data_IF_745269507640
#
_entry.id   IF_745269507640
#
_cell.length_a   1.000
_cell.length_b   1.000
_cell.length_c   1.000
_cell.angle_alpha   90.00
_cell.angle_beta   90.00
_cell.angle_gamma   90.00
#
_symmetry.space_group_name_H-M   'P 1'
#
loop_
_entity.id
_entity.type
_entity.pdbx_description
1 polymer ?
#
# COMPACT_ATOMS: atom_id res chain seq x y z
N UNK A 1 -40.92 -35.74 -57.40
CA UNK A 1 -39.49 -35.14 -57.79
C UNK A 1 -39.53 -33.79 -57.08
N UNK A 2 -38.96 -33.20 -56.21
CA UNK A 2 -38.12 -32.32 -55.74
C UNK A 2 -38.40 -31.94 -54.30
N UNK A 3 -37.13 -32.27 -53.52
CA UNK A 3 -36.80 -32.34 -52.51
C UNK A 3 -35.47 -31.60 -52.85
N UNK A 4 -35.55 -30.23 -52.50
CA UNK A 4 -34.72 -29.23 -52.50
C UNK A 4 -33.73 -29.35 -51.42
N UNK A 5 -32.85 -29.34 -51.12
CA UNK A 5 -31.95 -29.29 -49.90
C UNK A 5 -32.38 -28.14 -49.24
N UNK A 6 -32.54 -27.93 -47.80
CA UNK A 6 -32.68 -26.69 -47.32
C UNK A 6 -31.22 -25.98 -47.26
N UNK A 7 -31.13 -24.78 -46.77
CA UNK A 7 -30.09 -24.10 -46.88
C UNK A 7 -29.66 -23.83 -45.47
N UNK A 8 -28.60 -24.68 -45.39
CA UNK A 8 -27.75 -24.81 -43.67
C UNK A 8 -27.24 -23.47 -43.25
N UNK A 9 -28.82 -22.98 -42.47
CA UNK A 9 -28.13 -21.49 -41.72
C UNK A 9 -27.30 -22.04 -41.24
N UNK A 10 -25.55 -20.81 -41.71
CA UNK A 10 -24.19 -21.45 -41.01
C UNK A 10 -24.78 -20.57 -39.67
N UNK A 11 -24.95 -20.88 -38.74
CA UNK A 11 -24.64 -20.33 -37.24
C UNK A 11 -23.88 -19.49 -37.15
N UNK A 12 -23.84 -18.35 -37.44
CA UNK A 12 -22.74 -17.55 -37.29
C UNK A 12 -22.20 -17.60 -35.86
N UNK A 13 -20.93 -17.67 -35.18
CA UNK A 13 -20.80 -17.90 -33.99
C UNK A 13 -20.58 -16.61 -33.29
N UNK A 14 -21.52 -16.07 -32.66
CA UNK A 14 -21.81 -14.71 -32.35
C UNK A 14 -20.18 -14.53 -31.66
N UNK A 15 -19.24 -13.16 -31.42
CA UNK A 15 -18.57 -13.37 -31.01
C UNK A 15 -18.51 -13.22 -29.51
N UNK A 16 -18.12 -13.67 -28.46
CA UNK A 16 -17.94 -13.59 -27.01
C UNK A 16 -18.30 -11.74 -26.93
N UNK A 17 -19.18 -11.96 -25.92
CA UNK A 17 -19.45 -10.71 -25.73
C UNK A 17 -18.07 -9.47 -25.04
N UNK A 18 -18.38 -8.66 -25.60
CA UNK A 18 -16.86 -7.64 -25.12
C UNK A 18 -16.54 -7.60 -23.33
N UNK A 19 -17.31 -7.55 -23.17
CA UNK A 19 -17.31 -7.55 -21.37
C UNK A 19 -16.92 -8.78 -20.87
N UNK A 20 -16.68 -10.01 -21.35
CA UNK A 20 -15.99 -11.06 -20.77
C UNK A 20 -14.75 -11.14 -21.40
N UNK A 21 -14.16 -10.74 -22.72
CA UNK A 21 -13.00 -10.89 -22.99
C UNK A 21 -12.67 -9.67 -22.49
N UNK A 22 -12.85 -8.44 -21.64
CA UNK A 22 -12.40 -7.59 -20.99
C UNK A 22 -12.14 -8.42 -19.02
N UNK A 23 -13.02 -8.92 -19.32
CA UNK A 23 -12.60 -9.82 -17.57
C UNK A 23 -11.21 -10.69 -18.00
N UNK A 24 -11.06 -11.04 -18.86
CA UNK A 24 -9.95 -12.22 -18.78
C UNK A 24 -8.60 -11.38 -19.38
N UNK A 25 -8.88 -10.14 -20.28
CA UNK A 25 -7.50 -9.29 -20.57
C UNK A 25 -7.27 -8.74 -19.03
N UNK A 26 -7.67 -8.23 -18.03
CA UNK A 26 -7.05 -7.50 -17.19
C UNK A 26 -6.42 -8.06 -16.36
N UNK A 27 -6.47 -9.49 -16.02
CA UNK A 27 -6.17 -10.38 -14.87
C UNK A 27 -4.33 -10.80 -15.78
N UNK A 28 -4.60 -11.14 -17.30
CA UNK A 28 -3.33 -11.41 -17.95
C UNK A 28 -2.16 -10.54 -18.25
N UNK A 29 -2.81 -9.17 -18.31
CA UNK A 29 -2.17 -7.93 -18.34
C UNK A 29 -1.91 -7.96 -17.34
N UNK A 30 -1.93 -8.06 -15.84
CA UNK A 30 -1.55 -7.69 -14.50
C UNK A 30 -0.86 -8.61 -13.76
N UNK A 31 -0.83 -9.99 -14.56
CA UNK A 31 -0.09 -11.11 -14.01
C UNK A 31 1.22 -11.17 -15.10
N UNK A 32 1.42 -10.58 -16.27
CA UNK A 32 2.45 -10.32 -17.40
C UNK A 32 2.97 -9.30 -16.59
N UNK A 33 2.43 -8.45 -16.29
CA UNK A 33 3.19 -6.74 -15.97
C UNK A 33 4.09 -7.58 -14.44
N UNK A 34 3.61 -8.21 -13.73
CA UNK A 34 3.86 -8.58 -11.95
C UNK A 34 5.41 -9.49 -12.24
N UNK A 35 5.21 -10.34 -13.53
CA UNK A 35 6.13 -11.27 -13.82
C UNK A 35 7.52 -10.24 -14.25
N UNK A 36 6.99 -9.38 -15.40
CA UNK A 36 8.02 -8.50 -15.89
C UNK A 36 8.60 -8.30 -15.38
N UNK A 37 7.83 -7.35 -14.11
CA UNK A 37 8.26 -6.85 -12.91
C UNK A 37 9.16 -7.45 -11.61
N UNK A 38 9.11 -8.71 -11.44
CA UNK A 38 9.64 -9.55 -11.12
C UNK A 38 11.53 -9.89 -11.53
N UNK A 39 10.97 -10.35 -13.07
CA UNK A 39 11.96 -10.65 -13.63
C UNK A 39 13.11 -9.68 -13.53
N UNK A 40 12.67 -8.55 -13.97
CA UNK A 40 13.95 -7.56 -14.06
C UNK A 40 14.45 -7.36 -12.96
N UNK A 41 13.67 -7.21 -11.49
CA UNK A 41 13.97 -7.19 -9.89
C UNK A 41 15.00 -8.50 -9.99
N UNK A 42 14.53 -9.53 -10.29
CA UNK A 42 15.79 -10.46 -10.19
C UNK A 42 17.22 -10.79 -10.93
N UNK A 43 16.78 -10.04 -11.88
CA UNK A 43 17.87 -9.39 -12.70
C UNK A 43 18.79 -8.51 -12.31
N UNK A 44 18.19 -7.47 -11.72
CA UNK A 44 19.07 -6.55 -11.14
C UNK A 44 20.02 -7.04 -9.40
N UNK A 45 19.14 -7.60 -9.07
CA UNK A 45 19.59 -8.05 -7.53
C UNK A 45 20.83 -9.07 -7.80
N UNK A 46 20.31 -10.02 -8.82
CA UNK A 46 21.27 -11.24 -9.20
C UNK A 46 22.76 -10.45 -9.79
N UNK A 47 22.28 -9.27 -10.76
CA UNK A 47 23.77 -8.86 -11.72
C UNK A 47 24.55 -8.23 -10.31
N UNK A 48 23.96 -7.50 -9.29
CA UNK A 48 24.28 -6.82 -8.76
C UNK A 48 25.33 -7.28 -7.81
N UNK A 49 24.59 -8.29 -6.94
CA UNK A 49 25.41 -9.77 -6.41
C UNK A 49 26.97 -10.25 -7.01
N UNK A 50 26.55 -10.38 -8.32
CA UNK A 50 27.99 -11.34 -9.13
C UNK A 50 28.82 -10.36 -8.67
N UNK A 51 28.67 -8.76 -9.28
CA UNK A 51 29.44 -7.67 -9.38
C UNK A 51 30.10 -7.34 -7.98
N UNK A 52 29.17 -7.56 -6.69
CA UNK A 52 29.86 -7.53 -5.85
C UNK A 52 30.64 -9.08 -5.38
N UNK A 53 30.50 -9.59 -5.77
CA UNK A 53 31.20 -10.92 -5.39
C UNK A 53 32.31 -10.85 -6.51
N UNK A 54 32.78 -10.14 -7.44
CA UNK A 54 34.14 -10.16 -8.26
C UNK A 54 34.62 -9.12 -7.86
N UNK A 55 33.85 -7.97 -7.01
CA UNK A 55 34.59 -7.16 -6.41
C UNK A 55 35.79 -7.52 -4.80
N UNK A 56 34.91 -8.50 -4.67
CA UNK A 56 35.48 -9.30 -3.20
C UNK A 56 34.27 -8.74 -1.73
N UNK A 57 33.44 -7.62 -2.23
CA UNK A 57 32.58 -6.56 -1.26
C UNK A 57 31.50 -7.82 -1.07
N UNK A 58 31.02 -8.73 -1.17
CA UNK A 58 29.90 -9.58 -0.93
C UNK A 58 28.71 -9.88 0.27
N UNK A 59 29.63 -9.44 1.16
CA UNK A 59 29.24 -8.55 2.45
C UNK A 59 28.78 -7.82 2.58
N UNK A 60 29.27 -5.93 2.24
CA UNK A 60 28.51 -5.20 1.94
C UNK A 60 27.12 -5.35 1.16
N UNK A 61 27.12 -6.30 0.39
CA UNK A 61 25.71 -6.33 -0.74
C UNK A 61 25.00 -7.03 -0.01
N UNK A 62 25.27 -8.01 1.25
CA UNK A 62 24.09 -8.88 1.72
C UNK A 62 23.77 -7.66 2.89
N UNK A 63 24.01 -7.35 3.30
CA UNK A 63 24.14 -6.34 4.62
C UNK A 63 23.46 -5.09 4.14
N UNK A 64 23.64 -4.41 2.91
CA UNK A 64 22.36 -3.98 2.26
C UNK A 64 21.60 -4.26 2.33
N UNK A 65 21.20 -5.29 1.39
CA UNK A 65 20.13 -5.80 1.19
C UNK A 65 19.20 -6.21 2.45
N UNK A 66 20.02 -6.95 3.12
CA UNK A 66 19.48 -7.50 4.23
C UNK A 66 18.41 -6.38 5.03
N UNK A 67 19.54 -5.26 5.59
CA UNK A 67 18.74 -4.04 6.08
C UNK A 67 17.73 -3.03 5.57
N UNK A 68 17.90 -3.36 4.18
CA UNK A 68 16.47 -3.01 3.38
C UNK A 68 15.14 -3.83 3.72
N UNK A 69 15.55 -4.88 3.06
CA UNK A 69 14.28 -5.64 3.59
C UNK A 69 13.62 -6.13 4.79
N UNK A 70 14.30 -6.00 6.27
CA UNK A 70 14.06 -5.86 7.45
C UNK A 70 13.17 -4.63 7.85
N UNK A 71 13.78 -3.33 6.83
CA UNK A 71 13.23 -2.24 7.45
C UNK A 71 11.86 -1.98 6.32
N UNK A 72 11.79 -2.76 5.32
CA UNK A 72 10.66 -2.89 4.01
C UNK A 72 9.61 -3.50 5.59
N UNK A 73 9.87 -4.94 5.45
CA UNK A 73 9.10 -5.54 6.46
C UNK A 73 8.56 -5.01 7.51
N UNK A 74 9.41 -4.35 8.52
CA UNK A 74 8.91 -3.92 9.36
C UNK A 74 8.18 -3.00 10.01
N UNK A 75 8.90 -1.30 9.34
CA UNK A 75 8.13 0.17 9.30
C UNK A 75 6.93 -0.89 8.07
N UNK A 76 6.63 -1.35 6.81
CA UNK A 76 5.31 -1.55 6.49
C UNK A 76 4.67 -2.02 7.08
N UNK A 77 4.74 -3.07 7.76
CA UNK A 77 3.51 -4.03 8.96
C UNK A 77 3.77 -2.69 9.99
N UNK A 78 4.28 -2.21 10.40
CA UNK A 78 3.85 -1.28 11.72
C UNK A 78 2.87 -0.19 10.99
N UNK A 79 3.27 0.47 9.72
CA UNK A 79 2.33 1.40 9.42
C UNK A 79 0.87 0.92 8.62
N UNK A 80 1.44 -0.53 8.22
CA UNK A 80 -0.50 -0.88 7.71
C UNK A 80 -1.26 -1.55 8.48
N UNK A 81 -0.57 -2.01 10.03
CA UNK A 81 -1.21 -2.49 11.33
C UNK A 81 -1.83 -1.54 11.75
N UNK A 82 -1.52 -0.28 11.71
CA UNK A 82 -1.75 0.57 12.63
C UNK A 82 -2.90 1.69 11.67
N UNK A 83 -2.50 1.91 10.61
CA UNK A 83 -3.73 1.97 9.48
C UNK A 83 -5.00 1.46 9.41
N UNK A 84 -4.95 0.12 9.44
CA UNK A 84 -5.66 -0.53 9.27
C UNK A 84 -6.85 -0.90 10.65
N UNK A 85 -5.87 -1.15 11.62
CA UNK A 85 -6.64 -0.96 12.76
C UNK A 85 -7.51 -0.09 13.05
N UNK A 86 -7.13 1.21 12.66
CA UNK A 86 -8.09 2.44 12.80
C UNK A 86 -8.98 2.90 11.93
N UNK A 87 -8.48 1.95 10.83
CA UNK A 87 -9.97 1.90 9.88
C UNK A 87 -10.86 1.01 10.48
N UNK A 88 -10.96 -0.26 10.75
CA UNK A 88 -11.46 -1.05 11.41
C UNK A 88 -12.27 -1.00 12.84
N UNK A 89 -11.96 0.06 13.82
CA UNK A 89 -12.14 0.49 14.54
C UNK A 89 -13.06 1.86 14.45
N UNK A 90 -12.44 2.64 13.41
CA UNK A 90 -13.99 3.49 12.45
C UNK A 90 -14.94 2.90 11.92
N UNK A 91 -14.67 1.68 11.63
CA UNK A 91 -15.59 1.12 11.14
C UNK A 91 -16.73 0.44 12.24
N UNK A 92 -16.15 0.03 13.09
CA UNK A 92 -16.86 -0.50 14.71
C UNK A 92 -17.71 0.58 15.43
N UNK A 93 -16.86 1.68 15.42
CA UNK A 93 -17.48 2.45 16.27
C UNK A 93 -18.59 3.43 15.45
N UNK A 94 -19.80 3.35 14.52
CA UNK A 94 -20.49 3.44 14.24
C UNK A 94 -21.76 3.93 15.51
N UNK A 95 -22.20 4.98 16.24
CA UNK A 95 -23.58 4.74 17.04
C UNK A 95 -24.96 4.60 15.90
N UNK A 96 -25.94 3.33 16.41
CA UNK A 96 -26.27 2.76 15.62
C UNK A 96 -27.79 3.94 15.98
N UNK A 97 -27.59 4.90 16.25
CA UNK A 97 -28.77 6.40 16.29
C UNK A 97 -29.82 6.17 15.07
N UNK A 98 -28.77 6.02 13.66
CA UNK A 98 -29.72 6.26 12.61
C UNK A 98 -30.44 4.83 12.05
N UNK A 99 -30.64 3.91 13.24
CA UNK A 99 -31.65 3.27 13.12
C UNK A 99 -33.13 3.82 13.06
N UNK A 100 -33.30 4.77 13.20
CA UNK A 100 -34.68 5.81 13.68
C UNK A 100 -34.95 6.72 12.63
N UNK A 101 -34.62 6.64 11.58
CA UNK A 101 -35.12 7.02 10.43
C UNK A 101 -35.83 6.64 9.60
N UNK A 102 -37.04 6.01 9.23
CA UNK A 102 -38.08 6.13 8.48
C UNK A 102 -37.64 4.42 7.99
N UNK A 103 -38.41 3.62 7.68
CA UNK A 103 -38.73 2.65 6.86
C UNK A 103 -39.17 2.90 5.43
N UNK A 104 -38.53 3.58 4.81
CA UNK A 104 -39.12 3.95 3.39
C UNK A 104 -37.62 4.57 2.81
N UNK A 105 -36.14 4.14 3.28
CA UNK A 105 -35.44 5.04 2.50
C UNK A 105 -34.16 4.19 1.32
N UNK A 106 -34.42 5.17 0.30
CA UNK A 106 -33.51 4.66 -0.99
C UNK A 106 -32.05 4.05 -0.20
N UNK A 107 -31.59 4.78 0.55
CA UNK A 107 -30.42 4.57 1.52
C UNK A 107 -29.96 2.99 2.44
N UNK A 108 -30.84 2.51 2.48
CA UNK A 108 -31.24 1.21 2.81
C UNK A 108 -30.31 -0.39 1.71
N UNK A 109 -30.81 0.30 0.15
CA UNK A 109 -30.42 -0.10 -0.90
C UNK A 109 -29.37 0.11 -1.20
N UNK A 110 -28.49 1.26 -1.21
CA UNK A 110 -27.12 1.38 -1.21
C UNK A 110 -26.13 0.85 0.01
N UNK A 111 -26.65 1.06 1.01
CA UNK A 111 -25.87 -0.10 1.73
C UNK A 111 -25.68 -1.34 1.83
N UNK A 112 -26.61 -2.40 0.89
CA UNK A 112 -27.07 -3.56 0.24
C UNK A 112 -25.69 -3.57 -0.27
N UNK A 113 -25.39 -2.74 -1.50
CA UNK A 113 -23.90 -3.20 -2.42
C UNK A 113 -22.81 -2.72 -2.19
N UNK A 114 -22.44 -2.23 -0.65
CA UNK A 114 -21.23 -1.26 -0.38
C UNK A 114 -20.73 -2.29 0.23
N UNK A 115 -21.41 -3.15 0.91
CA UNK A 115 -21.30 -3.98 2.24
C UNK A 115 -20.65 -5.35 1.76
N UNK A 116 -19.96 -5.92 0.52
CA UNK A 116 -19.49 -6.83 -0.06
C UNK A 116 -18.08 -6.34 -0.60
N UNK A 117 -18.00 -4.95 -0.49
CA UNK A 117 -16.89 -4.26 -0.69
C UNK A 117 -15.66 -4.13 0.49
N UNK A 118 -16.37 -4.32 1.51
CA UNK A 118 -15.44 -3.88 2.76
C UNK A 118 -14.40 -4.62 2.70
N UNK A 119 -14.21 -5.96 2.41
CA UNK A 119 -13.18 -6.52 3.01
C UNK A 119 -12.11 -6.53 1.56
N UNK A 120 -12.20 -6.28 0.62
CA UNK A 120 -11.12 -6.10 -0.52
C UNK A 120 -10.94 -4.44 -0.44
N UNK A 121 -11.73 -3.27 0.27
CA UNK A 121 -10.94 -2.11 0.01
C UNK A 121 -10.28 -2.13 1.48
N UNK A 122 -10.61 -3.03 2.58
CA UNK A 122 -9.44 -2.68 3.59
C UNK A 122 -8.00 -3.68 3.66
N UNK A 123 -8.06 -4.93 2.60
CA UNK A 123 -6.91 -5.06 2.14
C UNK A 123 -6.06 -4.06 1.19
N UNK A 124 -6.62 -3.74 0.15
CA UNK A 124 -6.27 -2.93 -0.56
C UNK A 124 -5.55 -1.78 0.26
N UNK A 125 -6.32 -0.95 0.87
CA UNK A 125 -5.41 -0.16 1.66
C UNK A 125 -4.44 -0.29 2.85
N UNK A 126 -4.54 -1.64 3.32
CA UNK A 126 -3.62 -2.31 3.91
C UNK A 126 -1.83 -2.52 2.59
N UNK A 127 -2.41 -3.12 1.81
CA UNK A 127 -1.41 -3.64 0.99
C UNK A 127 -0.75 -2.45 0.36
N UNK A 128 -1.54 -1.25 0.19
CA UNK A 128 -0.66 -0.10 -0.96
C UNK A 128 -0.12 0.97 0.43
N UNK A 129 -0.58 1.05 1.73
CA UNK A 129 0.29 1.53 2.71
C UNK A 129 1.43 0.43 3.30
N UNK A 130 1.09 -0.23 3.47
CA UNK A 130 2.57 -1.50 3.38
C UNK A 130 3.54 -1.01 2.60
N UNK A 131 3.13 -1.45 1.27
CA UNK A 131 4.30 -1.43 -0.09
C UNK A 131 4.45 0.85 0.06
N UNK A 132 4.22 1.34 0.62
CA UNK A 132 4.08 2.57 0.39
C UNK A 132 5.50 2.79 1.51
N UNK A 133 5.10 2.52 2.87
CA UNK A 133 5.81 3.07 4.09
C UNK A 133 7.16 2.11 4.11
N UNK A 134 7.18 0.65 3.54
CA UNK A 134 8.11 -0.03 3.55
C UNK A 134 9.17 0.11 2.65
N UNK A 135 8.63 0.66 0.99
CA UNK A 135 9.60 1.60 0.29
C UNK A 135 10.14 2.48 0.72
N UNK A 136 9.04 3.35 1.62
CA UNK A 136 9.97 4.77 2.32
C UNK A 136 11.53 4.47 3.04
N UNK A 137 10.64 3.57 3.64
CA UNK A 137 11.84 2.77 5.28
C UNK A 137 13.28 2.41 3.99
N UNK A 138 12.91 1.16 3.35
CA UNK A 138 14.12 0.95 2.57
C UNK A 138 14.68 1.65 2.12
N UNK A 139 14.35 2.73 1.51
CA UNK A 139 15.04 3.78 1.28
C UNK A 139 16.07 4.42 1.79
N UNK A 140 15.67 4.19 3.21
CA UNK A 140 16.87 5.12 4.35
C UNK A 140 17.24 4.13 5.10
N UNK A 141 17.86 2.74 4.64
CA UNK A 141 18.72 1.82 4.66
C UNK A 141 20.11 2.64 5.47
N UNK A 142 20.39 3.71 4.18
CA UNK A 142 22.03 4.16 4.52
C UNK A 142 21.78 5.17 6.02
N UNK A 143 20.93 5.53 6.05
CA UNK A 143 20.63 6.32 7.47
C UNK A 143 20.63 6.05 8.39
N UNK A 144 19.84 4.22 8.48
CA UNK A 144 20.07 3.18 9.56
C UNK A 144 20.91 2.85 10.25
N UNK A 145 22.11 2.31 8.98
CA UNK A 145 23.36 1.74 8.90
C UNK A 145 24.33 2.63 9.75
N UNK A 146 23.93 3.91 9.50
CA UNK A 146 24.87 5.24 9.73
C UNK A 146 24.59 5.54 11.27
N UNK A 147 23.50 5.35 11.42
CA UNK A 147 22.98 5.61 13.24
C UNK A 147 23.19 4.27 14.01
N UNK A 148 23.27 3.31 13.50
CA UNK A 148 23.62 2.06 13.89
C UNK A 148 25.10 1.57 14.28
N UNK A 149 25.97 1.85 13.31
CA UNK A 149 27.28 2.04 13.12
C UNK A 149 28.23 3.52 13.54
N UNK A 150 27.56 4.37 13.99
CA UNK A 150 28.42 5.84 13.99
C UNK A 150 29.26 5.89 15.22
N UNK A 151 30.33 6.53 14.98
CA UNK A 151 31.43 7.11 15.88
C UNK A 151 31.46 8.20 16.46
N UNK A 152 31.73 8.83 17.42
CA UNK A 152 32.25 9.77 18.04
C UNK A 152 33.62 10.63 17.43
N UNK A 153 33.16 12.20 17.06
CA UNK A 153 34.10 12.65 16.54
C UNK A 153 34.92 13.08 17.77
N UNK A 154 34.70 12.99 18.85
CA UNK A 154 35.32 13.73 20.17
C UNK A 154 35.34 14.90 20.21
N UNK A 155 34.68 16.02 19.66
CA UNK A 155 34.24 17.00 19.26
C UNK A 155 32.57 17.71 19.91
N UNK A 156 32.60 18.33 20.93
CA UNK A 156 31.40 19.02 21.30
C UNK A 156 30.84 20.29 20.91
N UNK A 157 29.63 20.37 20.09
CA UNK A 157 29.43 21.83 19.86
C UNK A 157 29.43 22.53 20.46
N UNK A 158 29.27 24.03 20.52
CA UNK A 158 29.81 24.88 21.70
C UNK A 158 28.09 25.47 22.25
N UNK A 159 27.36 24.84 21.72
CA UNK A 159 26.00 25.43 22.50
C UNK A 159 25.37 24.66 23.14
N UNK A 160 25.07 22.84 22.49
CA UNK A 160 24.59 22.07 23.65
C UNK A 160 25.14 20.79 23.86
N UNK A 161 26.52 21.20 23.47
CA UNK A 161 27.41 20.36 24.23
C UNK A 161 27.71 18.88 24.02
N UNK A 162 26.87 18.19 22.54
CA UNK A 162 26.80 16.97 22.36
C UNK A 162 28.14 17.07 21.13
N UNK A 163 28.02 15.75 21.10
CA UNK A 163 29.14 15.32 20.09
C UNK A 163 29.09 15.54 18.69
N UNK A 164 29.63 15.98 17.51
CA UNK A 164 29.25 16.12 16.08
C UNK A 164 28.45 15.12 15.47
N UNK A 165 29.32 13.68 16.06
CA UNK A 165 28.43 12.07 15.62
C UNK A 165 27.11 12.14 15.98
N UNK A 166 26.25 12.91 16.77
CA UNK A 166 24.93 13.40 17.07
C UNK A 166 24.30 13.71 15.88
N UNK A 167 24.92 14.69 15.48
CA UNK A 167 24.49 15.41 14.44
C UNK A 167 24.75 14.98 12.77
N UNK A 168 25.49 14.11 12.82
CA UNK A 168 25.88 13.13 11.47
C UNK A 168 25.09 11.90 11.27
N UNK A 169 25.36 11.24 12.43
CA UNK A 169 24.44 9.98 12.51
C UNK A 169 22.84 9.93 12.83
N UNK A 170 23.13 10.09 14.20
CA UNK A 170 21.89 9.88 15.34
C UNK A 170 20.72 10.94 14.55
N UNK A 171 20.95 11.89 14.69
CA UNK A 171 20.05 12.92 14.37
C UNK A 171 19.08 13.02 13.10
N UNK A 172 19.87 12.62 12.08
CA UNK A 172 19.02 12.04 10.61
C UNK A 172 17.72 10.94 11.12
N UNK A 173 18.40 10.12 11.48
CA UNK A 173 17.31 8.72 12.23
C UNK A 173 16.93 9.03 12.87
N UNK A 174 16.09 10.04 13.87
CA UNK A 174 15.35 10.56 14.73
C UNK A 174 14.18 11.36 13.90
N UNK A 175 14.88 12.14 12.98
CA UNK A 175 14.13 12.86 11.96
C UNK A 175 13.60 11.76 11.22
N UNK A 176 14.02 10.96 10.67
CA UNK A 176 13.25 10.19 9.67
C UNK A 176 11.95 9.51 10.48
N UNK A 177 12.14 9.05 12.20
CA UNK A 177 11.53 8.09 12.77
C UNK A 177 9.84 9.16 13.19
N UNK A 178 10.46 10.49 13.73
CA UNK A 178 9.78 11.68 13.89
C UNK A 178 8.57 11.83 12.06
N UNK A 179 9.21 12.21 11.24
CA UNK A 179 8.80 12.45 10.03
C UNK A 179 7.56 11.01 9.18
N UNK A 180 8.07 10.38 9.57
CA UNK A 180 7.18 8.73 9.38
C UNK A 180 6.10 8.84 10.26
N UNK A 181 6.76 8.80 11.70
CA UNK A 181 5.25 9.21 12.80
C UNK A 181 4.15 9.93 12.01
N UNK A 182 4.65 11.31 12.17
CA UNK A 182 3.73 12.21 11.44
C UNK A 182 3.28 11.88 10.30
N UNK A 183 3.80 11.20 9.59
CA UNK A 183 3.19 10.73 8.37
C UNK A 183 2.03 9.40 8.51
N UNK A 184 2.39 8.63 9.26
CA UNK A 184 1.60 7.78 9.57
C UNK A 184 0.40 8.10 10.56
N UNK A 185 0.17 9.19 11.63
CA UNK A 185 -0.95 9.41 11.90
C UNK A 185 -1.56 10.65 11.27
N UNK A 186 -1.33 11.14 10.34
CA UNK A 186 -1.84 11.95 9.27
C UNK A 186 -2.50 11.01 8.16
N UNK A 187 -1.81 10.09 7.96
CA UNK A 187 -2.38 9.34 6.81
C UNK A 187 -3.69 8.39 7.04
N UNK A 188 -3.34 7.62 8.18
CA UNK A 188 -4.41 7.24 9.46
C UNK A 188 -5.33 8.05 9.84
N UNK A 189 -5.47 9.10 9.86
CA UNK A 189 -6.41 10.33 9.97
C UNK A 189 -7.06 10.88 8.68
N UNK A 190 -6.47 10.86 7.55
CA UNK A 190 -7.22 10.85 6.51
C UNK A 190 -7.97 9.25 5.92
N UNK A 191 -7.36 8.17 6.43
CA UNK A 191 -8.03 7.15 5.77
C UNK A 191 -9.37 7.13 6.57
N UNK A 192 -9.10 7.06 8.21
CA UNK A 192 -10.46 7.26 8.95
C UNK A 192 -11.58 8.32 8.37
N UNK A 193 -11.00 9.43 8.24
CA UNK A 193 -11.69 10.36 7.53
C UNK A 193 -12.59 10.04 6.50
N UNK A 194 -11.85 9.41 5.64
CA UNK A 194 -12.43 9.23 4.19
C UNK A 194 -13.46 7.91 4.39
N UNK A 195 -13.31 7.04 5.12
CA UNK A 195 -14.03 5.41 6.02
C UNK A 195 -15.53 6.34 6.64
N UNK A 196 -15.33 7.56 7.22
CA UNK A 196 -16.63 8.20 8.06
C UNK A 196 -17.19 9.00 6.81
N UNK A 197 -16.79 9.75 5.53
CA UNK A 197 -17.09 10.26 4.27
C UNK A 197 -17.85 9.31 3.68
N UNK A 198 -17.38 8.00 3.25
CA UNK A 198 -17.68 7.28 2.32
C UNK A 198 -18.73 6.42 2.81
N UNK A 199 -19.30 6.54 4.37
CA UNK A 199 -20.38 5.57 4.37
C UNK A 199 -21.18 6.57 5.64
N UNK A 200 -21.21 7.57 5.35
CA UNK A 200 -22.32 8.67 5.56
C UNK A 200 -22.49 8.92 7.16
N UNK A 201 -21.17 8.92 7.65
CA UNK A 201 -20.75 10.24 9.26
C UNK A 201 -20.81 11.74 8.71
N UNK A 202 -20.80 11.78 7.41
CA UNK A 202 -20.91 13.33 6.86
C UNK A 202 -21.69 13.88 6.04
N UNK A 203 -23.19 13.62 6.02
CA UNK A 203 -23.81 14.27 5.07
C UNK A 203 -23.80 15.75 4.85
N UNK A 204 -23.53 16.57 3.97
CA UNK A 204 -23.99 18.21 4.08
C UNK A 204 -25.12 17.69 4.25
N UNK A 205 -25.82 18.11 4.92
CA UNK A 205 -27.41 18.86 5.21
C UNK A 205 -27.64 19.74 4.26
N UNK A 206 -27.57 19.59 3.01
CA UNK A 206 -28.26 21.10 2.70
C UNK A 206 -29.56 20.93 3.08
N UNK A 207 -29.87 21.90 4.38
CA UNK A 207 -31.08 22.41 4.48
C UNK A 207 -31.71 23.04 3.44
N UNK A 208 -32.54 22.22 2.31
CA UNK A 208 -33.13 22.80 1.52
C UNK A 208 -34.29 22.91 2.36
N UNK A 209 -35.19 24.09 2.27
CA UNK A 209 -36.14 24.82 2.93
C UNK A 209 -37.29 23.72 2.65
#
# INVERSE_FOLDING_TARGET
>A
MSDGPEPILERAERPPPAQQRRRVLVPTVVTLAVLLFLGAVFTGVWTDRLWFKSVGYSSVFTTMLSTRIVMFILFGLVFAAVVTVNVVVAYRSRPMTMAQLGANDSVARYRQGIDPLRRPIVIVIALLTFVFAGSTAAGRWRTYLMWQNGTDFNKADLYFGKDIGFYVFDYPWFRFLLSFGFTLVFLSAVAVALVHYLYGGIAFQGRGR
#
